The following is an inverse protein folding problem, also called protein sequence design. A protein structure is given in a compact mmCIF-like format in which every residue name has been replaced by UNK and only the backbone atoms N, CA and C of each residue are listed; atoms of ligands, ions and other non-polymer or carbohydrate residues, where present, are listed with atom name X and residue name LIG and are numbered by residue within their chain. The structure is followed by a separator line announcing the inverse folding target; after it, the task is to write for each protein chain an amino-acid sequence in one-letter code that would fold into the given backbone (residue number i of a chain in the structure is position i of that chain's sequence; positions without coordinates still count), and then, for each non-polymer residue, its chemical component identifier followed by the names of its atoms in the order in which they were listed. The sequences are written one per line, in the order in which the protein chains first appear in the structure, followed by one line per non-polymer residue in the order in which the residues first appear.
data_IF_851430596269
#
_entry.id   IF_851430596269
#
_cell.length_a   1.000
_cell.length_b   1.000
_cell.length_c   1.000
_cell.angle_alpha   90.00
_cell.angle_beta   90.00
_cell.angle_gamma   90.00
#
_symmetry.space_group_name_H-M   'P 1'
#
loop_
_entity.id
_entity.type
_entity.pdbx_description
1 polymer ?
#
# COMPACT_ATOMS: atom_id res chain seq x y z
N UNK A 1 -13.25 -10.32 3.36
CA UNK A 1 -12.34 -9.69 3.31
C UNK A 1 -12.09 -8.70 3.20
N UNK A 2 -11.73 -7.42 3.46
CA UNK A 2 -11.52 -5.93 2.86
C UNK A 2 -10.18 -6.11 2.83
N UNK A 3 -9.99 -5.10 1.99
CA UNK A 3 -9.01 -4.28 1.30
C UNK A 3 -8.84 -2.92 2.08
N UNK A 4 -7.31 -2.81 2.91
CA UNK A 4 -7.20 -1.44 3.39
C UNK A 4 -6.51 -1.38 2.76
N UNK A 5 -6.02 0.50 2.04
CA UNK A 5 -4.72 1.00 1.88
C UNK A 5 -4.49 1.89 2.65
N UNK A 6 -3.16 2.27 3.36
CA UNK A 6 -2.33 3.34 3.89
C UNK A 6 -1.49 3.63 3.18
N UNK A 7 -1.16 4.97 3.42
CA UNK A 7 -2.02 5.85 4.03
C UNK A 7 -3.27 6.10 3.48
N UNK A 8 -3.27 6.09 2.22
CA UNK A 8 -4.65 6.79 1.32
C UNK A 8 -4.62 5.57 0.11
N UNK A 9 -5.79 5.53 -0.72
CA UNK A 9 -5.43 5.39 -1.99
C UNK A 9 -5.59 6.12 -2.91
N UNK A 10 -4.91 7.23 -2.68
CA UNK A 10 -4.22 8.16 -3.91
C UNK A 10 -3.07 8.75 -3.25
N UNK A 11 -1.91 8.75 -3.44
CA UNK A 11 -0.69 9.08 -2.93
C UNK A 11 0.39 9.94 -4.11
N UNK A 12 1.14 10.64 -3.89
CA UNK A 12 2.01 10.39 -4.66
C UNK A 12 3.33 9.59 -4.90
N UNK A 13 3.67 9.57 -6.30
CA UNK A 13 4.82 9.11 -6.75
C UNK A 13 5.75 8.75 -5.62
N UNK A 14 6.41 8.04 -5.16
CA UNK A 14 7.73 7.60 -4.32
C UNK A 14 7.61 7.39 -2.77
N UNK A 15 6.27 7.81 -2.85
CA UNK A 15 4.98 7.48 -1.40
C UNK A 15 5.44 6.14 -0.71
N UNK A 16 5.59 5.30 0.13
CA UNK A 16 5.57 4.14 1.26
C UNK A 16 3.94 3.70 1.08
N UNK A 17 3.70 2.98 0.41
CA UNK A 17 2.14 2.00 0.54
C UNK A 17 2.49 0.53 1.62
N UNK A 18 0.87 0.59 2.51
CA UNK A 18 1.25 -0.51 2.96
C UNK A 18 -0.35 -0.76 2.53
N UNK A 19 -0.25 -2.07 1.63
CA UNK A 19 -1.77 -3.06 1.44
C UNK A 19 -2.24 -3.59 2.95
N UNK A 20 -3.38 -3.72 3.56
CA UNK A 20 -3.80 -4.67 4.54
C UNK A 20 -4.84 -5.65 3.83
N UNK A 21 -4.94 -6.62 3.76
CA UNK A 21 -5.68 -7.58 4.00
C UNK A 21 -6.73 -8.23 5.10
N UNK A 22 -7.68 -7.27 5.14
CA UNK A 22 -8.60 -7.68 6.68
C UNK A 22 -9.78 -8.73 6.40
N UNK A 23 -9.85 -9.60 7.29
CA UNK A 23 -10.83 -10.51 7.14
C UNK A 23 -10.93 -11.84 7.15
N UNK A 24 -9.43 -12.57 7.54
CA UNK A 24 -9.16 -13.66 8.08
C UNK A 24 -9.11 -14.00 9.47
N UNK A 25 -9.99 -14.17 10.22
CA UNK A 25 -10.12 -13.93 11.68
C UNK A 25 -8.75 -15.40 12.13
N UNK A 26 -8.25 -15.12 12.94
CA UNK A 26 -7.20 -15.81 13.20
C UNK A 26 -7.52 -17.19 13.33
N UNK A 27 -7.36 -18.15 13.24
CA UNK A 27 -7.36 -19.89 13.15
C UNK A 27 -6.05 -20.27 12.49
N UNK A 28 -5.21 -20.51 13.40
CA UNK A 28 -3.93 -21.63 13.39
C UNK A 28 -3.75 -22.59 12.05
N UNK A 29 -4.08 -21.48 11.10
CA UNK A 29 -3.16 -22.22 9.84
C UNK A 29 -2.68 -21.33 8.47
N UNK A 30 -1.75 -21.71 8.03
CA UNK A 30 -0.94 -20.90 7.00
C UNK A 30 -1.85 -20.39 5.68
N UNK A 31 -2.62 -19.11 5.81
CA UNK A 31 -3.44 -18.32 5.03
C UNK A 31 -2.84 -18.13 3.46
N UNK A 32 -2.90 -18.27 2.42
CA UNK A 32 -2.59 -17.52 1.21
C UNK A 32 -3.18 -16.56 0.95
N UNK A 33 -2.23 -15.34 0.98
CA UNK A 33 -2.92 -14.69 0.02
C UNK A 33 -2.46 -13.98 -1.25
N UNK A 34 -3.00 -14.32 -1.98
CA UNK A 34 -2.89 -13.80 -3.62
C UNK A 34 -3.54 -12.37 -3.56
N UNK A 35 -2.48 -11.77 -4.34
CA UNK A 35 -2.51 -10.20 -4.94
C UNK A 35 -2.35 -9.86 -6.55
N UNK A 36 -3.49 -9.08 -6.49
CA UNK A 36 -4.29 -8.96 -7.86
C UNK A 36 -3.93 -7.41 -7.96
N UNK A 37 -3.44 -7.04 -9.09
CA UNK A 37 -3.42 -5.86 -10.05
C UNK A 37 -3.96 -5.93 -11.05
N UNK A 38 -4.71 -4.97 -11.28
CA UNK A 38 -5.82 -4.85 -12.40
C UNK A 38 -6.11 -6.04 -13.28
N UNK A 39 -6.87 -7.12 -12.50
CA UNK A 39 -7.30 -8.41 -12.36
C UNK A 39 -6.40 -9.28 -13.08
N UNK A 40 -4.85 -8.89 -13.02
CA UNK A 40 -3.63 -9.56 -12.56
C UNK A 40 -3.26 -10.18 -11.65
N UNK A 41 -2.82 -11.55 -11.25
CA UNK A 41 -1.59 -12.08 -10.27
C UNK A 41 -0.43 -11.16 -10.23
N UNK A 42 -0.40 -10.24 -9.55
CA UNK A 42 0.83 -9.87 -8.58
C UNK A 42 2.17 -10.61 -7.94
N UNK A 43 1.48 -11.17 -7.27
CA UNK A 43 2.03 -12.02 -6.19
C UNK A 43 1.47 -12.88 -4.73
N UNK A 44 1.72 -13.55 -4.68
CA UNK A 44 1.08 -14.79 -3.51
C UNK A 44 2.46 -14.41 -1.86
N UNK A 45 1.60 -14.30 -0.83
CA UNK A 45 2.72 -14.30 0.24
C UNK A 45 1.42 -15.22 1.19
N UNK A 46 2.20 -15.24 2.31
CA UNK A 46 1.32 -15.61 3.72
C UNK A 46 1.44 -14.85 4.29
N UNK A 47 2.01 -13.54 3.94
CA UNK A 47 1.56 -12.31 5.18
C UNK A 47 0.38 -11.64 4.29
N UNK A 48 -0.23 -11.17 5.63
CA UNK A 48 -1.60 -10.54 5.42
C UNK A 48 -1.48 -8.97 4.58
N UNK A 49 -0.35 -8.87 4.43
CA UNK A 49 0.03 -7.36 4.22
C UNK A 49 1.18 -7.18 2.81
N UNK A 50 0.58 -6.24 2.43
CA UNK A 50 2.03 -5.77 0.96
C UNK A 50 2.42 -4.66 1.26
N UNK A 51 3.51 -4.85 1.19
CA UNK A 51 4.36 -2.95 1.47
C UNK A 51 4.94 -2.76 0.36
N UNK A 52 5.08 -1.22 -0.14
CA UNK A 52 5.31 -0.73 -1.12
C UNK A 52 6.01 0.22 -0.87
N UNK A 53 7.75 0.11 -0.89
CA UNK A 53 8.64 1.40 -0.61
C UNK A 53 8.70 2.57 -0.98
N UNK A 54 8.61 2.30 -2.08
CA UNK A 54 8.18 3.33 -3.57
C UNK A 54 7.18 2.96 -4.72
N UNK A 55 6.41 3.32 -4.38
CA UNK A 55 5.11 3.87 -5.54
C UNK A 55 5.48 3.93 -6.42
N UNK A 56 5.29 3.87 -7.53
CA UNK A 56 5.65 4.02 -9.03
C UNK A 56 3.84 4.16 -9.75
N UNK A 57 4.25 5.80 -10.99
CA UNK A 57 3.08 5.34 -11.51
C UNK A 57 2.72 4.48 -12.71
N UNK A 58 3.77 3.38 -12.79
CA UNK A 58 3.58 2.10 -13.64
C UNK A 58 2.56 1.03 -12.32
N UNK A 59 2.60 1.01 -10.87
CA UNK A 59 2.15 0.63 -10.19
C UNK A 59 0.50 0.91 -9.65
N UNK A 60 0.17 2.06 -10.28
CA UNK A 60 -1.24 2.64 -10.19
C UNK A 60 -1.59 1.36 -10.53
N UNK A 61 -3.27 1.10 -10.32
CA UNK A 61 -4.53 0.22 -10.84
C UNK A 61 -5.47 -0.19 -9.82
N UNK A 62 -6.00 -0.92 -9.95
CA UNK A 62 -7.04 -1.64 -9.21
C UNK A 62 -6.63 -2.87 -8.70
N UNK A 63 -6.59 -2.66 -7.05
CA UNK A 63 -5.91 -3.79 -5.73
C UNK A 63 -6.79 -4.38 -5.72
N UNK A 64 -6.93 -5.85 -5.69
CA UNK A 64 -7.43 -6.84 -4.41
C UNK A 64 -6.49 -7.92 -4.25
N UNK A 65 -7.08 -7.91 -2.66
CA UNK A 65 -6.56 -9.64 -2.20
C UNK A 65 -7.37 -10.55 -2.34
N UNK A 66 -6.95 -11.89 -2.78
CA UNK A 66 -7.58 -13.26 -2.42
C UNK A 66 -6.93 -13.89 -1.12
N UNK A 67 -7.82 -14.46 -0.32
CA UNK A 67 -7.51 -15.26 1.11
C UNK A 67 -7.75 -17.05 0.67
N UNK A 68 -6.99 -17.60 0.43
CA UNK A 68 -6.77 -18.76 -0.09
C UNK A 68 -7.28 -19.59 1.45
N UNK A 69 -7.95 -20.26 2.27
CA UNK A 69 -8.14 -20.62 3.32
C UNK A 69 -8.59 -22.47 3.48
N UNK A 70 -8.65 -23.08 4.01
CA UNK A 70 -9.46 -24.92 3.91
C UNK A 70 -10.63 -24.81 3.99
N UNK A 71 -11.46 -23.55 4.41
CA UNK A 71 -12.89 -23.01 3.89
C UNK A 71 -13.36 -23.03 2.76
N UNK A 72 -12.38 -22.50 1.85
CA UNK A 72 -12.76 -21.74 0.65
C UNK A 72 -11.63 -20.37 -0.04
N UNK A 73 -12.14 -19.88 -0.79
CA UNK A 73 -11.57 -18.82 -0.87
C UNK A 73 -12.27 -17.47 -1.03
N UNK A 74 -11.83 -16.30 -0.68
CA UNK A 74 -12.77 -14.79 0.26
C UNK A 74 -11.91 -14.30 -0.79
N UNK A 75 -12.49 -13.23 -1.40
CA UNK A 75 -11.81 -12.08 -2.44
C UNK A 75 -12.40 -10.83 -2.41
N UNK A 76 -11.62 -9.60 -1.99
CA UNK A 76 -11.76 -8.68 -1.26
C UNK A 76 -12.27 -7.62 -2.56
N UNK A 77 -13.12 -6.50 -2.43
CA UNK A 77 -13.44 -6.19 -3.19
C UNK A 77 -12.01 -5.07 -3.37
N UNK A 78 -12.61 -4.73 -4.70
CA UNK A 78 -11.46 -3.73 -5.88
C UNK A 78 -11.31 -2.64 -5.34
N UNK A 79 -10.14 -1.93 -5.33
CA UNK A 79 -9.77 -0.72 -4.63
C UNK A 79 -8.59 0.05 -5.09
N UNK A 80 -9.10 0.78 -6.19
CA UNK A 80 -8.50 2.13 -7.21
C UNK A 80 -7.30 2.41 -6.31
N UNK A 81 -6.41 2.18 -6.31
CA UNK A 81 -5.01 2.94 -5.86
C UNK A 81 -4.24 4.09 -7.09
N UNK A 82 -4.26 5.14 -6.92
CA UNK A 82 -3.92 6.35 -7.57
C UNK A 82 -2.84 6.75 -7.43
N UNK A 83 -2.00 6.95 -8.40
CA UNK A 83 -0.41 7.82 -7.78
C UNK A 83 -0.35 8.71 -8.61
N UNK A 84 -0.50 9.72 -8.04
CA UNK A 84 -0.02 11.53 -8.38
C UNK A 84 1.58 11.35 -8.84
N UNK A 85 1.64 11.88 -10.21
CA UNK A 85 3.06 12.32 -10.43
C UNK A 85 3.35 13.36 -9.38
N UNK A 86 4.27 13.41 -8.15
CA UNK A 86 4.86 14.05 -7.28
C UNK A 86 5.97 15.36 -9.08
N UNK A 87 4.68 16.62 -8.77
CA UNK A 87 5.42 17.69 -9.26
C UNK A 87 6.43 18.17 -8.58
N UNK A 88 8.07 17.90 -8.60
CA UNK A 88 8.32 18.21 -6.80
C UNK A 88 8.21 19.90 -6.60
N UNK A 89 7.46 20.29 -6.09
CA UNK A 89 7.33 21.25 -5.47
C UNK A 89 7.04 21.25 -3.52
N UNK A 90 7.91 21.26 -2.73
CA UNK A 90 7.45 20.51 -1.56
C UNK A 90 9.07 20.74 -0.85
N UNK A 91 10.85 21.01 -1.13
CA UNK A 91 11.52 21.14 -0.01
C UNK A 91 10.99 23.31 0.41
N UNK A 92 10.90 23.17 1.74
CA UNK A 92 11.11 22.98 2.64
C UNK A 92 10.38 22.96 4.14
N UNK A 93 11.29 22.35 5.32
CA UNK A 93 10.88 22.22 6.30
C UNK A 93 12.75 22.66 7.28
N UNK A 94 12.99 23.16 7.11
CA UNK A 94 13.84 23.30 8.34
C UNK A 94 14.08 24.73 8.63
N UNK A 95 13.33 25.46 10.24
CA UNK A 95 13.44 27.15 9.96
C UNK A 95 15.10 27.44 10.17
N UNK A 96 15.49 28.54 9.49
CA UNK A 96 16.66 29.13 9.75
C UNK A 96 16.64 30.25 10.39
N UNK A 97 17.61 30.42 11.32
CA UNK A 97 17.89 31.43 12.22
C UNK A 97 19.24 31.70 11.65
N UNK A 98 18.96 32.86 10.66
CA UNK A 98 20.35 33.85 11.31
C UNK A 98 20.48 34.79 12.44
N UNK A 99 21.51 34.94 13.00
CA UNK A 99 21.67 36.17 13.81
C UNK A 99 23.70 36.21 14.12
N UNK A 100 24.04 36.73 13.22
CA UNK A 100 25.32 36.80 13.97
C UNK A 100 25.63 37.94 15.26
N UNK A 101 26.29 38.20 15.79
CA UNK A 101 27.52 38.89 16.38
C UNK A 101 28.02 38.58 17.85
N UNK A 102 29.46 38.83 18.08
CA UNK A 102 30.53 38.48 19.53
C UNK A 102 29.89 39.30 20.36
N UNK A 103 30.01 39.19 21.58
CA UNK A 103 31.63 39.33 22.31
C UNK A 103 32.63 39.17 21.82
#
# INVERSE_FOLDING_TARGET
AELLIQPSAEVPEGTAVTLTCAGTRDTEEEPLYTWYRNGQRLQESSFPRLEFPSIRGDDAGAFQCRVRSRNGSDTSETVPLRVLCESPAGIPEGPGVGLGVLP
#
